data_IF_441774583447
#
_entry.id   IF_441774583447
#
_cell.length_a   1.000
_cell.length_b   1.000
_cell.length_c   1.000
_cell.angle_alpha   90.00
_cell.angle_beta   90.00
_cell.angle_gamma   90.00
#
_symmetry.space_group_name_H-M   'P 1'
#
loop_
_entity.id
_entity.type
_entity.pdbx_description
1 polymer ?
#
# COMPACT_ATOMS: atom_id res chain seq x y z
N UNK A 1 -12.87 23.63 -8.59
CA UNK A 1 -12.50 22.84 -7.52
C UNK A 1 -11.19 22.54 -8.13
N UNK A 2 -9.61 22.41 -7.30
CA UNK A 2 -8.78 22.19 -7.09
C UNK A 2 -8.84 20.16 -7.13
N UNK A 3 -8.54 19.90 -8.21
CA UNK A 3 -7.77 18.47 -7.73
C UNK A 3 -7.01 18.12 -6.65
N UNK A 4 -6.94 17.47 -5.78
CA UNK A 4 -5.80 17.35 -4.57
C UNK A 4 -5.09 16.17 -5.16
N UNK A 5 -3.95 16.36 -5.42
CA UNK A 5 -3.21 15.18 -5.94
C UNK A 5 -3.06 13.99 -5.13
N UNK A 6 -3.57 12.82 -5.68
CA UNK A 6 -3.79 11.57 -5.13
C UNK A 6 -2.15 11.03 -4.38
N UNK A 7 -1.97 10.87 -3.27
CA UNK A 7 -0.70 10.89 -2.81
C UNK A 7 -0.24 9.48 -2.85
N UNK A 8 1.15 9.65 -3.21
CA UNK A 8 1.79 8.40 -3.26
C UNK A 8 2.74 8.36 -2.43
N UNK A 9 2.98 6.59 -1.77
CA UNK A 9 3.56 5.75 -1.10
C UNK A 9 4.39 4.97 -1.49
N UNK A 10 5.30 4.79 -0.62
CA UNK A 10 6.20 3.42 -0.98
C UNK A 10 5.89 2.14 -1.08
N UNK A 11 5.14 2.35 0.44
CA UNK A 11 4.05 1.18 1.02
C UNK A 11 3.32 1.91 1.99
N UNK A 12 1.60 1.77 1.84
CA UNK A 12 1.03 2.83 2.43
C UNK A 12 0.97 3.78 3.87
N UNK A 13 1.12 4.32 3.74
CA UNK A 13 1.82 6.05 4.90
C UNK A 13 2.87 6.44 4.98
N UNK A 14 4.25 5.86 4.10
CA UNK A 14 5.47 5.36 4.25
C UNK A 14 5.74 6.57 3.20
N UNK A 15 7.00 7.61 3.13
CA UNK A 15 7.25 8.26 2.41
C UNK A 15 7.97 7.60 1.10
N UNK A 16 7.41 8.11 -0.04
CA UNK A 16 8.54 7.57 -1.17
C UNK A 16 9.84 7.87 -0.78
N UNK A 17 10.75 6.54 -1.59
CA UNK A 17 12.08 6.84 -1.79
C UNK A 17 12.71 6.00 -3.46
N UNK A 18 13.84 6.46 -3.72
CA UNK A 18 13.91 5.49 -5.24
C UNK A 18 14.34 3.92 -4.67
N UNK A 19 13.65 2.28 -5.41
CA UNK A 19 14.25 1.44 -4.95
C UNK A 19 15.53 0.81 -5.66
N UNK A 20 15.73 0.08 -5.35
CA UNK A 20 17.04 -0.82 -5.89
C UNK A 20 16.21 -1.87 -6.82
N UNK A 21 17.14 -2.15 -7.87
CA UNK A 21 16.87 -3.67 -8.47
C UNK A 21 16.68 -4.51 -7.62
N UNK A 22 15.71 -5.52 -8.22
CA UNK A 22 15.37 -6.68 -7.31
C UNK A 22 14.90 -6.93 -5.69
N UNK A 23 14.26 -5.15 -5.58
CA UNK A 23 13.80 -4.34 -4.08
C UNK A 23 12.57 -5.85 -4.08
N UNK A 24 12.10 -6.31 -3.13
CA UNK A 24 10.91 -6.93 -2.66
C UNK A 24 10.55 -6.50 -0.88
N UNK A 25 9.39 -6.01 -0.90
CA UNK A 25 8.97 -6.36 0.29
C UNK A 25 7.79 -7.01 0.93
N UNK A 26 7.80 -7.77 1.81
CA UNK A 26 6.98 -8.69 1.71
C UNK A 26 6.54 -8.62 3.51
N UNK A 27 5.05 -8.49 3.93
CA UNK A 27 4.27 -8.52 4.84
C UNK A 27 3.52 -8.92 4.83
N UNK A 28 2.79 -9.04 5.87
CA UNK A 28 1.45 -9.65 6.11
C UNK A 28 0.27 -7.93 6.08
N UNK A 29 -0.94 -8.10 5.47
CA UNK A 29 -2.00 -7.13 5.09
C UNK A 29 -1.96 -6.30 6.40
N UNK A 30 -2.55 -7.23 7.75
CA UNK A 30 -2.65 -6.76 8.94
C UNK A 30 -1.62 -6.24 9.87
N UNK A 31 -0.17 -6.57 9.51
CA UNK A 31 0.23 -5.60 9.99
C UNK A 31 0.15 -3.79 9.75
N UNK A 32 -0.59 -3.26 8.96
CA UNK A 32 -0.48 -1.67 8.56
C UNK A 32 -2.43 -1.49 9.32
N UNK A 33 -2.35 -2.42 9.64
CA UNK A 33 -4.28 -1.94 10.59
C UNK A 33 -3.91 -0.65 11.66
N UNK A 34 -2.68 -0.73 12.10
CA UNK A 34 -2.26 0.39 12.97
C UNK A 34 -2.30 1.81 11.70
N UNK A 35 -2.62 1.73 10.61
CA UNK A 35 -2.36 3.05 9.67
C UNK A 35 -3.88 3.31 8.96
N UNK A 36 -4.48 2.58 8.75
CA UNK A 36 -5.58 2.68 7.87
C UNK A 36 -6.93 2.11 8.96
N UNK A 37 -6.64 1.75 10.08
CA UNK A 37 -8.17 1.54 10.83
C UNK A 37 -9.21 0.56 9.80
N UNK A 38 -8.87 -0.13 8.92
CA UNK A 38 -9.68 -1.07 7.83
C UNK A 38 -9.67 -0.40 7.47
N UNK A 39 -9.33 0.91 7.10
CA UNK A 39 -9.95 1.72 5.38
C UNK A 39 -8.79 2.07 4.98
N UNK A 40 -8.67 2.05 3.79
CA UNK A 40 -7.72 2.32 2.87
C UNK A 40 -7.93 3.60 2.30
N UNK A 41 -7.27 4.99 1.83
CA UNK A 41 -8.17 6.13 0.97
C UNK A 41 -7.27 5.75 -0.49
N UNK A 42 -7.57 7.13 -1.00
CA UNK A 42 -7.14 7.13 -2.30
C UNK A 42 -5.74 7.02 -2.21
N UNK A 43 -5.18 6.56 -2.94
CA UNK A 43 -3.38 6.89 -3.11
C UNK A 43 -3.04 5.74 -4.69
N UNK A 44 -1.85 5.81 -4.56
CA UNK A 44 -1.01 5.56 -5.85
C UNK A 44 0.47 4.99 -5.63
N UNK A 45 0.72 4.15 -6.13
CA UNK A 45 2.81 3.55 -5.51
C UNK A 45 3.08 3.71 -7.05
N UNK A 46 3.97 4.03 -7.64
CA UNK A 46 4.27 4.35 -8.98
C UNK A 46 5.79 3.06 -9.50
N UNK A 47 6.10 2.97 -8.24
CA UNK A 47 7.48 1.85 -8.52
C UNK A 47 7.18 0.15 -8.05
N UNK A 48 5.14 0.16 -7.88
CA UNK A 48 5.31 -1.23 -7.21
C UNK A 48 4.21 -1.99 -7.64
N UNK A 49 4.60 -3.20 -7.99
CA UNK A 49 3.67 -4.23 -8.64
C UNK A 49 3.62 -5.25 -6.96
N UNK A 50 2.43 -5.37 -7.03
CA UNK A 50 1.36 -5.79 -5.98
C UNK A 50 1.22 -7.44 -6.00
N UNK A 51 1.58 -8.27 -5.45
CA UNK A 51 1.14 -9.59 -5.41
C UNK A 51 0.43 -10.03 -4.03
N UNK A 52 -0.59 -10.81 -3.80
CA UNK A 52 -1.42 -10.75 -2.33
C UNK A 52 -1.46 -12.30 -2.71
N UNK A 53 -1.04 -13.25 -1.11
CA UNK A 53 -1.58 -14.42 -0.98
C UNK A 53 -2.47 -14.32 0.11
N UNK A 54 -3.79 -15.01 -0.39
CA UNK A 54 -4.78 -15.32 0.54
C UNK A 54 -4.86 -16.72 0.91
N UNK A 55 -4.81 -16.99 1.88
CA UNK A 55 -4.77 -18.39 2.68
C UNK A 55 -6.15 -18.80 3.01
N UNK A 56 -7.46 -17.61 3.52
CA UNK A 56 -8.89 -17.40 3.62
C UNK A 56 -9.63 -16.11 3.27
N UNK A 57 -10.54 -16.11 3.24
CA UNK A 57 -11.53 -15.24 3.18
C UNK A 57 -12.86 -15.06 3.38
N UNK A 58 -13.60 -14.08 4.18
CA UNK A 58 -15.28 -14.28 4.36
C UNK A 58 -15.67 -12.32 3.86
N UNK A 59 -16.58 -12.35 3.36
CA UNK A 59 -17.29 -11.42 3.04
C UNK A 59 -19.06 -11.26 3.82
N UNK A 60 -19.99 -10.35 3.39
CA UNK A 60 -21.13 -10.14 4.17
C UNK A 60 -21.97 -9.02 3.17
#
# INVERSE_FOLDING_TARGET
MSHASIPEFFVYGEPTHALDVGFCHVETVRAREGVHHGRVQPHKHPQLGQITYWTSGRGT
#
